data_IF_276415124806
#
_entry.id   IF_276415124806
#
_cell.length_a   1.000
_cell.length_b   1.000
_cell.length_c   1.000
_cell.angle_alpha   90.00
_cell.angle_beta   90.00
_cell.angle_gamma   90.00
#
_symmetry.space_group_name_H-M   'P 1'
#
loop_
_entity.id
_entity.type
_entity.pdbx_description
1 polymer ?
#
# COMPACT_ATOMS: atom_id res chain seq x y z
N UNK A 1 -13.49 22.40 -7.05
CA UNK A 1 -12.75 20.99 -6.89
C UNK A 1 -11.60 21.02 -6.47
N UNK A 2 -11.00 20.03 -5.36
CA UNK A 2 -9.44 20.59 -5.00
C UNK A 2 -8.70 19.94 -5.93
N UNK A 3 -8.85 19.20 -7.31
CA UNK A 3 -8.19 18.79 -8.27
C UNK A 3 -7.63 17.36 -7.83
N UNK A 4 -7.97 16.95 -6.75
CA UNK A 4 -7.71 15.34 -6.61
C UNK A 4 -8.06 14.82 -7.14
N UNK A 5 -7.05 14.47 -7.77
CA UNK A 5 -6.96 12.97 -8.69
C UNK A 5 -6.73 12.00 -7.63
N UNK A 6 -7.75 10.91 -7.46
CA UNK A 6 -7.67 9.93 -6.69
C UNK A 6 -7.78 8.26 -7.51
N UNK A 7 -8.25 8.56 -8.87
CA UNK A 7 -8.49 7.57 -9.42
C UNK A 7 -7.30 6.73 -10.13
N UNK A 8 -6.65 5.76 -10.92
CA UNK A 8 -5.87 5.28 -11.84
C UNK A 8 -6.40 4.43 -13.15
N UNK A 9 -5.34 4.60 -14.20
CA UNK A 9 -5.70 2.93 -15.51
C UNK A 9 -4.42 2.56 -15.78
N UNK A 10 -4.26 1.56 -15.76
CA UNK A 10 -3.22 0.40 -15.44
C UNK A 10 -3.39 -0.70 -16.63
N UNK A 11 -2.80 -0.98 -17.71
CA UNK A 11 -2.37 -2.05 -18.21
C UNK A 11 -1.99 -3.39 -17.36
N UNK A 12 -2.56 -4.15 -17.58
CA UNK A 12 -2.02 -5.42 -17.13
C UNK A 12 -2.24 -6.89 -18.04
N UNK A 13 -1.14 -7.95 -17.81
CA UNK A 13 -1.14 -9.20 -18.84
C UNK A 13 -1.85 -10.17 -17.34
N UNK A 14 -2.37 -11.64 -17.95
CA UNK A 14 -2.73 -12.58 -17.68
C UNK A 14 -1.64 -13.46 -17.33
N UNK A 15 -1.87 -14.45 -16.06
CA UNK A 15 -0.65 -16.17 -15.81
C UNK A 15 -1.85 -16.76 -16.37
N UNK A 16 -1.06 -17.16 -17.55
CA UNK A 16 -2.01 -18.61 -18.37
C UNK A 16 -0.93 -19.86 -17.43
N UNK A 17 -0.12 -19.99 -16.97
CA UNK A 17 0.68 -21.06 -16.10
C UNK A 17 -0.63 -21.50 -15.00
N UNK A 18 -1.47 -22.44 -15.36
CA UNK A 18 -2.57 -23.34 -14.55
C UNK A 18 -3.88 -22.94 -14.88
N UNK A 19 -4.85 -23.12 -14.41
CA UNK A 19 -6.34 -22.82 -14.55
C UNK A 19 -5.93 -21.60 -15.81
N UNK A 20 -7.64 -21.78 -16.17
CA UNK A 20 -7.79 -20.23 -16.90
C UNK A 20 -7.98 -19.14 -16.22
N UNK A 21 -7.02 -17.79 -16.66
CA UNK A 21 -6.49 -17.35 -15.96
C UNK A 21 -8.11 -15.94 -16.13
N UNK A 22 -9.05 -16.10 -17.30
CA UNK A 22 -10.48 -15.36 -16.80
C UNK A 22 -11.61 -16.26 -17.62
N UNK A 23 -12.77 -15.32 -17.00
CA UNK A 23 -13.85 -16.44 -17.67
C UNK A 23 -14.83 -15.36 -17.91
N UNK A 24 -15.75 -16.07 -19.05
CA UNK A 24 -16.19 -15.12 -19.70
C UNK A 24 -17.75 -15.68 -19.60
N UNK A 25 -18.77 -14.45 -19.25
CA UNK A 25 -20.18 -14.36 -18.94
C UNK A 25 -20.95 -13.87 -19.26
N UNK A 26 -22.15 -13.85 -20.30
CA UNK A 26 -23.23 -13.24 -20.68
C UNK A 26 -24.76 -12.68 -19.54
N UNK A 27 -24.56 -11.22 -18.67
CA UNK A 27 -25.45 -11.19 -18.22
C UNK A 27 -27.00 -10.69 -19.29
N UNK A 28 -27.71 -11.81 -18.87
CA UNK A 28 -29.06 -11.86 -19.75
C UNK A 28 -29.42 -10.69 -19.91
N UNK A 29 -29.93 -9.99 -18.26
CA UNK A 29 -30.76 -9.10 -17.85
C UNK A 29 -29.92 -7.70 -18.53
N UNK A 30 -28.82 -7.54 -18.69
CA UNK A 30 -28.22 -6.33 -18.69
C UNK A 30 -27.56 -6.50 -20.88
N UNK A 31 -27.75 -7.51 -21.03
CA UNK A 31 -27.32 -7.80 -22.47
C UNK A 31 -25.77 -7.51 -22.94
N UNK A 32 -25.05 -7.63 -21.79
CA UNK A 32 -23.68 -7.56 -22.15
C UNK A 32 -22.76 -8.66 -21.38
N UNK A 33 -21.53 -8.55 -22.24
CA UNK A 33 -20.39 -9.59 -22.06
C UNK A 33 -19.69 -9.38 -20.54
N UNK A 34 -19.76 -9.90 -19.95
CA UNK A 34 -18.73 -9.68 -18.57
C UNK A 34 -17.50 -10.46 -18.77
N UNK A 35 -16.30 -10.00 -18.38
CA UNK A 35 -15.20 -10.71 -18.09
C UNK A 35 -14.88 -11.00 -16.51
N UNK A 36 -14.71 -11.70 -16.03
CA UNK A 36 -13.99 -12.45 -14.66
C UNK A 36 -12.28 -12.54 -15.24
N UNK A 37 -11.83 -11.23 -14.51
CA UNK A 37 -9.93 -12.03 -14.58
C UNK A 37 -10.02 -12.48 -13.16
N UNK A 38 -9.15 -13.48 -13.20
CA UNK A 38 -9.19 -14.13 -12.21
C UNK A 38 -7.48 -14.25 -11.30
N UNK A 39 -6.75 -14.28 -12.47
CA UNK A 39 -5.42 -14.49 -12.38
C UNK A 39 -4.49 -13.09 -13.57
N UNK A 40 -3.79 -12.12 -12.97
CA UNK A 40 -3.31 -11.14 -13.25
C UNK A 40 -1.17 -11.57 -12.93
N UNK A 41 -0.75 -11.61 -14.07
CA UNK A 41 0.73 -11.84 -13.51
C UNK A 41 1.22 -10.61 -13.38
N UNK A 42 0.85 -9.67 -14.25
CA UNK A 42 1.33 -8.18 -14.09
C UNK A 42 1.19 -7.19 -14.37
N UNK A 43 1.08 -6.10 -13.58
CA UNK A 43 0.49 -4.54 -13.88
C UNK A 43 1.61 -3.78 -14.84
N UNK A 44 1.15 -3.12 -15.63
CA UNK A 44 2.21 -1.73 -16.31
C UNK A 44 1.07 -0.14 -16.28
N UNK A 45 1.91 0.11 -16.75
CA UNK A 45 1.33 2.01 -17.31
C UNK A 45 0.42 2.51 -16.66
N UNK A 46 0.77 2.21 -15.26
CA UNK A 46 0.10 2.84 -14.00
C UNK A 46 -0.31 4.68 -14.12
N UNK A 47 -1.29 5.28 -14.72
CA UNK A 47 -1.58 6.39 -14.89
C UNK A 47 -2.64 7.23 -13.89
N UNK A 48 -2.33 8.35 -13.22
CA UNK A 48 -3.38 8.85 -12.16
C UNK A 48 -4.30 9.88 -13.82
N UNK A 49 -5.82 9.41 -13.13
CA UNK A 49 -6.53 9.77 -14.22
C UNK A 49 -8.26 9.91 -13.68
N UNK A 50 -8.95 11.79 -13.92
CA UNK A 50 -9.87 11.77 -13.20
C UNK A 50 -11.06 10.74 -14.05
N UNK A 51 -10.75 10.19 -15.04
CA UNK A 51 -12.06 9.17 -15.78
C UNK A 51 -11.08 8.35 -15.63
N UNK A 52 -11.07 7.11 -14.89
CA UNK A 52 -10.32 5.77 -15.19
C UNK A 52 -11.00 4.72 -16.10
N UNK A 53 -10.60 3.56 -16.65
CA UNK A 53 -11.14 2.62 -17.26
C UNK A 53 -11.63 1.50 -16.26
N UNK A 54 -11.36 1.55 -15.14
CA UNK A 54 -11.95 0.89 -14.32
C UNK A 54 -12.70 2.11 -12.76
N UNK A 55 -13.74 1.79 -12.61
CA UNK A 55 -14.54 2.32 -11.56
C UNK A 55 -14.31 2.34 -10.78
N UNK A 56 -13.55 1.52 -9.87
CA UNK A 56 -13.43 1.01 -8.40
C UNK A 56 -11.64 0.83 -8.39
N UNK A 57 -11.30 2.26 -8.93
CA UNK A 57 -9.72 2.28 -8.30
C UNK A 57 -9.47 3.48 -7.49
N UNK A 58 -8.80 3.03 -6.49
CA UNK A 58 -7.79 4.30 -5.58
C UNK A 58 -6.22 4.31 -5.56
N UNK A 59 -5.94 5.34 -5.90
CA UNK A 59 -5.27 6.20 -5.99
C UNK A 59 -4.16 6.38 -4.49
N UNK A 60 -4.04 5.73 -3.64
CA UNK A 60 -3.17 6.72 -2.34
C UNK A 60 -1.64 6.60 -1.97
N UNK A 61 -1.23 7.97 -1.57
CA UNK A 61 -0.31 8.12 -1.06
C UNK A 61 0.43 6.78 -0.59
N UNK A 62 1.30 6.33 -1.46
CA UNK A 62 2.99 4.73 -0.26
C UNK A 62 2.84 5.52 1.02
N UNK A 63 1.99 5.60 2.45
CA UNK A 63 2.16 5.62 3.76
C UNK A 63 3.89 5.13 4.17
N UNK A 64 3.38 3.61 3.84
CA UNK A 64 4.14 2.56 3.65
C UNK A 64 5.74 2.89 4.02
N UNK A 65 6.36 3.48 3.13
CA UNK A 65 7.52 3.74 3.07
C UNK A 65 7.73 5.21 4.44
N UNK A 66 6.74 5.93 4.25
CA UNK A 66 6.97 7.39 5.09
C UNK A 66 7.09 6.39 6.88
N UNK A 67 5.68 5.62 6.90
CA UNK A 67 5.82 5.03 8.50
C UNK A 67 6.90 4.21 8.21
N UNK A 68 7.96 3.33 7.79
CA UNK A 68 9.08 2.89 7.81
C UNK A 68 10.12 4.25 7.82
N UNK A 69 10.24 4.96 7.15
CA UNK A 69 11.05 6.17 7.56
C UNK A 69 10.93 6.86 9.34
N UNK A 70 9.55 6.69 9.16
CA UNK A 70 9.37 7.64 10.93
C UNK A 70 9.82 5.78 12.05
N UNK A 71 9.78 4.84 11.64
CA UNK A 71 10.24 3.79 12.79
C UNK A 71 12.16 3.94 12.57
N UNK A 72 12.18 4.30 11.58
CA UNK A 72 13.70 4.43 11.57
C UNK A 72 14.35 5.69 11.95
N UNK A 73 13.57 7.00 12.17
CA UNK A 73 14.12 7.80 13.07
C UNK A 73 14.01 7.14 14.55
N UNK A 74 12.27 6.98 14.78
CA UNK A 74 12.21 6.40 16.23
C UNK A 74 13.27 5.46 17.11
N UNK A 75 14.04 4.26 16.35
CA UNK A 75 14.95 3.54 16.47
C UNK A 75 16.58 4.45 16.21
N UNK A 76 16.39 5.51 15.51
CA UNK A 76 17.67 6.00 15.70
C UNK A 76 17.76 7.48 16.83
N UNK A 77 16.42 7.59 17.21
CA UNK A 77 16.73 8.31 18.38
C UNK A 77 16.18 7.99 20.02
N UNK A 78 16.08 6.54 19.91
CA UNK A 78 16.12 5.60 21.07
C UNK A 78 17.41 5.70 21.89
N UNK A 79 17.27 6.32 22.95
CA UNK A 79 18.86 6.23 23.93
C UNK A 79 18.99 4.58 23.74
N UNK A 80 20.53 4.59 23.50
CA UNK A 80 21.11 3.66 23.84
C UNK A 80 21.22 2.69 25.25
N UNK A 81 21.27 1.62 25.17
CA UNK A 81 21.66 0.79 26.57
C UNK A 81 22.55 1.41 27.28
N UNK A 82 23.60 1.92 26.60
CA UNK A 82 24.51 2.80 27.55
C UNK A 82 23.89 4.11 28.28
N UNK A 83 23.07 4.59 27.59
CA UNK A 83 22.90 6.26 28.56
C UNK A 83 21.37 5.91 29.65
N UNK A 84 20.50 4.75 28.90
CA UNK A 84 19.13 4.43 30.43
C UNK A 84 20.41 3.56 31.08
N UNK A 85 21.24 3.02 30.88
CA UNK A 85 22.05 2.69 32.21
C UNK A 85 22.56 3.75 32.64
N UNK A 86 23.32 4.72 32.86
CA UNK A 86 23.82 5.78 33.16
C UNK A 86 22.86 6.92 33.77
N UNK A 87 22.02 6.82 32.66
CA UNK A 87 20.20 7.51 33.84
C UNK A 87 19.94 6.95 35.03
N UNK A 88 19.46 5.35 34.99
CA UNK A 88 19.39 4.69 35.86
C UNK A 88 20.65 4.69 36.92
N UNK A 89 21.56 4.66 36.98
CA UNK A 89 22.40 4.84 37.76
C UNK A 89 23.07 6.20 38.62
N UNK A 90 22.12 7.43 37.82
CA UNK A 90 22.19 8.89 38.42
C UNK A 90 20.70 8.45 39.26
N UNK A 91 19.99 8.46 38.74
CA UNK A 91 18.61 7.71 39.79
C UNK A 91 19.07 7.49 41.10
N UNK A 92 19.87 6.41 40.90
CA UNK A 92 19.97 5.72 42.35
C UNK A 92 20.68 6.41 43.27
N UNK A 93 21.42 7.28 42.76
CA UNK A 93 22.52 8.65 43.80
C UNK A 93 21.72 9.44 44.07
N UNK A 94 20.67 10.03 43.60
CA UNK A 94 20.02 10.75 44.39
C UNK A 94 18.73 10.29 45.16
N UNK A 95 18.68 9.16 45.64
CA UNK A 95 17.81 8.84 46.36
C UNK A 95 18.29 8.71 47.85
N UNK A 96 17.69 9.65 49.00
CA UNK A 96 18.55 9.69 49.93
C UNK A 96 17.84 8.54 50.68
N UNK A 97 18.75 7.60 51.64
CA UNK A 97 18.79 7.07 52.43
C UNK A 97 17.61 6.51 53.35
#
# INVERSE_FOLDING_TARGET
>A
RSGVINQCSFAFSLDYNGDEPDEWRINENEDIYERRINRIHRIYDISLVTTPAYSDTAAVVGARSMEKVEEMKEQRSAPTDEILKIELELLSLDLPE
#
